data_IF_163987241112
#
_entry.id   IF_163987241112
#
_cell.length_a   1.000
_cell.length_b   1.000
_cell.length_c   1.000
_cell.angle_alpha   90.00
_cell.angle_beta   90.00
_cell.angle_gamma   90.00
#
_symmetry.space_group_name_H-M   'P 1'
#
loop_
_entity.id
_entity.type
_entity.pdbx_description
1 polymer ?
#
# COMPACT_ATOMS: atom_id res chain seq x y z
N UNK A 1 -5.82 -5.03 7.44
CA UNK A 1 -4.86 -4.71 8.45
C UNK A 1 -4.28 -3.63 8.22
N UNK A 2 -3.66 -3.53 6.76
CA UNK A 2 -2.67 -2.20 6.67
C UNK A 2 -3.75 -1.06 6.54
N UNK A 3 -4.61 -1.23 5.74
CA UNK A 3 -5.85 0.26 5.99
C UNK A 3 -6.16 0.70 7.39
N UNK A 4 -6.20 0.02 7.71
CA UNK A 4 -7.07 -0.32 9.20
C UNK A 4 -6.05 0.69 9.89
N UNK A 5 -4.98 0.06 9.90
CA UNK A 5 -3.76 0.42 10.54
C UNK A 5 -4.09 2.24 10.31
N UNK A 6 -3.49 2.91 8.91
CA UNK A 6 -3.62 3.80 8.58
C UNK A 6 -4.71 4.88 9.15
N UNK A 7 -5.92 4.24 9.01
CA UNK A 7 -7.25 5.22 9.49
C UNK A 7 -7.13 5.10 11.19
N UNK A 8 -6.57 4.01 11.27
CA UNK A 8 -6.84 4.20 13.06
C UNK A 8 -5.17 5.62 13.57
N UNK A 9 -4.41 5.48 12.85
CA UNK A 9 -3.56 6.44 13.53
C UNK A 9 -3.72 7.75 12.58
N UNK A 10 -4.31 8.53 11.65
CA UNK A 10 -4.75 9.24 10.88
C UNK A 10 -4.05 9.55 9.79
N UNK A 11 -3.44 8.61 9.41
CA UNK A 11 -2.48 9.01 8.49
C UNK A 11 -3.26 9.13 6.98
N UNK A 12 -2.70 10.26 6.41
CA UNK A 12 -3.44 10.13 4.70
C UNK A 12 -2.72 9.45 4.05
N UNK A 13 -3.71 8.75 3.38
CA UNK A 13 -3.50 8.02 2.41
C UNK A 13 -4.35 7.92 1.33
N UNK A 14 -4.12 7.44 -0.21
CA UNK A 14 -5.21 7.05 -0.87
C UNK A 14 -5.42 5.28 -1.71
N UNK A 15 -6.57 4.79 -1.65
CA UNK A 15 -6.71 3.93 -1.76
C UNK A 15 -6.95 3.16 -3.03
N UNK A 16 -6.24 2.73 -3.70
CA UNK A 16 -6.53 1.97 -5.42
C UNK A 16 -6.91 0.86 -5.01
N UNK A 17 -8.25 0.38 -5.38
CA UNK A 17 -8.81 -0.70 -5.44
C UNK A 17 -8.43 -1.45 -6.47
N UNK A 18 -7.97 -2.56 -7.12
CA UNK A 18 -7.36 -3.17 -7.97
C UNK A 18 -8.47 -4.14 -8.88
N UNK A 19 -9.47 -4.21 -7.96
CA UNK A 19 -10.78 -4.76 -8.08
C UNK A 19 -11.79 -3.80 -9.52
N UNK A 20 -11.58 -3.02 -8.69
CA UNK A 20 -12.47 -1.54 -9.65
C UNK A 20 -11.31 -1.23 -10.70
N UNK A 21 -10.28 -1.00 -10.64
CA UNK A 21 -9.07 -0.15 -11.29
C UNK A 21 -7.90 -1.42 -11.45
N UNK A 22 -8.83 -2.55 -12.55
CA UNK A 22 -7.09 -3.56 -13.00
C UNK A 22 -6.00 -2.54 -13.53
N UNK A 23 -6.15 -1.63 -13.94
CA UNK A 23 -4.99 -1.11 -14.60
C UNK A 23 -3.91 -0.95 -14.15
N UNK A 24 -3.65 -0.69 -12.15
CA UNK A 24 -2.91 -0.71 -11.52
C UNK A 24 -2.24 -2.03 -11.10
N UNK A 25 -3.20 -3.17 -11.46
CA UNK A 25 -2.69 -5.05 -11.80
C UNK A 25 -1.12 -4.95 -12.09
N UNK A 26 -1.47 -4.13 -13.47
CA UNK A 26 -0.04 -4.55 -14.77
C UNK A 26 0.89 -3.62 -13.90
N UNK A 27 0.78 -2.65 -13.08
CA UNK A 27 1.88 -1.65 -12.77
C UNK A 27 2.27 -2.48 -11.49
N UNK A 28 1.80 -3.05 -10.49
CA UNK A 28 2.05 -4.34 -9.58
C UNK A 28 2.90 -4.88 -9.72
N UNK A 29 2.64 -5.75 -10.78
CA UNK A 29 3.45 -6.80 -11.70
C UNK A 29 4.85 -6.39 -12.00
N UNK A 30 4.93 -5.47 -12.86
CA UNK A 30 5.72 -4.33 -13.26
C UNK A 30 7.12 -3.74 -12.50
N UNK A 31 6.53 -3.85 -10.97
CA UNK A 31 7.00 -3.17 -10.02
C UNK A 31 7.52 -4.67 -9.21
N UNK A 32 7.33 -5.67 -9.54
CA UNK A 32 7.51 -7.25 -8.66
C UNK A 32 6.36 -7.50 -7.92
N UNK A 33 5.12 -6.99 -7.75
CA UNK A 33 4.38 -7.26 -6.08
C UNK A 33 3.65 -8.77 -6.88
N UNK A 34 3.49 -9.41 -5.98
CA UNK A 34 2.93 -10.32 -6.48
C UNK A 34 1.39 -10.89 -5.35
N UNK A 35 1.58 -9.73 -4.35
CA UNK A 35 0.53 -9.91 -3.37
C UNK A 35 -0.12 -8.40 -3.10
N UNK A 36 -1.08 -8.38 -2.82
CA UNK A 36 -1.62 -6.93 -1.85
C UNK A 36 -1.68 -7.35 -0.56
N UNK A 37 -2.10 -6.13 0.71
CA UNK A 37 -1.69 -4.72 0.06
C UNK A 37 -0.61 -4.45 -0.33
N UNK A 38 -0.39 -3.63 -1.50
CA UNK A 38 0.84 -2.97 -1.44
C UNK A 38 0.54 -1.36 -0.88
N UNK A 39 1.86 -1.08 -0.34
CA UNK A 39 2.06 0.64 0.11
C UNK A 39 2.90 1.17 -0.53
N UNK A 40 2.48 2.24 -1.26
CA UNK A 40 3.61 2.63 -1.89
C UNK A 40 4.03 4.51 -1.17
N UNK A 41 4.70 4.77 -1.03
CA UNK A 41 5.39 5.69 -0.05
C UNK A 41 5.64 6.86 -0.99
N UNK A 42 6.10 8.41 -0.35
CA UNK A 42 5.69 9.42 -1.20
C UNK A 42 7.85 9.68 -1.77
N UNK A 43 8.29 9.24 -1.18
CA UNK A 43 9.84 8.82 -1.33
C UNK A 43 10.14 8.37 -2.30
N UNK A 44 9.02 7.11 -3.10
CA UNK A 44 9.32 5.94 -4.37
C UNK A 44 9.41 4.69 -3.64
N UNK A 45 9.47 4.48 -2.37
CA UNK A 45 9.73 3.26 -2.01
C UNK A 45 8.08 2.73 -1.64
N UNK A 46 7.97 1.29 -1.97
CA UNK A 46 6.92 0.36 -1.53
C UNK A 46 7.53 -0.87 -1.22
N UNK A 47 5.93 -1.41 -0.97
CA UNK A 47 6.20 -2.82 -0.10
C UNK A 47 5.13 -3.21 0.14
N UNK A 48 5.01 -4.42 0.14
CA UNK A 48 3.69 -5.29 0.05
C UNK A 48 3.65 -5.74 1.25
N UNK A 49 2.21 -6.45 1.81
CA UNK A 49 1.75 -6.96 2.91
C UNK A 49 1.42 -5.79 4.10
N UNK A 50 1.25 -6.57 5.15
CA UNK A 50 0.89 -6.13 6.38
C UNK A 50 2.13 -5.83 7.04
N UNK A 51 2.71 -4.86 7.61
CA UNK A 51 4.09 -4.57 7.72
C UNK A 51 4.27 -3.11 8.76
N UNK A 52 3.90 -3.61 10.08
CA UNK A 52 3.55 -3.22 11.36
C UNK A 52 4.97 -2.03 11.84
N UNK A 53 6.15 -2.39 11.05
CA UNK A 53 7.32 -1.74 11.79
C UNK A 53 7.62 -0.47 10.42
N UNK A 54 7.16 -0.44 9.23
CA UNK A 54 7.13 0.58 8.56
C UNK A 54 5.76 1.15 8.70
N UNK A 55 4.84 1.18 9.08
CA UNK A 55 3.54 1.25 9.40
C UNK A 55 3.56 2.48 10.30
N UNK A 56 4.55 2.07 11.47
CA UNK A 56 4.72 2.82 12.44
C UNK A 56 5.46 4.17 12.29
N UNK A 57 6.22 3.74 11.12
CA UNK A 57 7.44 5.19 11.00
C UNK A 57 6.60 6.23 9.97
N UNK A 58 5.20 6.11 9.85
CA UNK A 58 4.04 6.89 9.09
C UNK A 58 2.78 7.41 9.72
N UNK A 59 3.35 6.81 11.13
CA UNK A 59 2.18 7.48 12.21
C UNK A 59 3.16 8.61 13.14
#
# INVERSE_FOLDING_TARGET
>A
MTKKFLEQHNVAFVEHNIDEQPEFVDELKANGFMATPVVQLPDGNAFSGFRPDMLRGLA
#
